data_IF_698216870961
#
_entry.id   IF_698216870961
#
_cell.length_a   1.000
_cell.length_b   1.000
_cell.length_c   1.000
_cell.angle_alpha   90.00
_cell.angle_beta   90.00
_cell.angle_gamma   90.00
#
_symmetry.space_group_name_H-M   'P 1'
#
loop_
_entity.id
_entity.type
_entity.pdbx_description
1 polymer ?
2 non-polymer ?
3 non-polymer ?
4 water ?
#
# COMPACT_ATOMS: atom_id res chain seq x y z
N UNK A 10 -20.25 4.53 16.59
CA UNK A 10 -20.52 5.90 16.09
C UNK A 10 -20.79 5.86 14.59
N UNK A 11 -22.08 5.77 14.35
CA UNK A 11 -22.72 5.73 13.04
C UNK A 11 -23.31 7.13 12.79
N UNK A 12 -23.18 7.57 11.57
CA UNK A 12 -23.75 8.86 11.16
C UNK A 12 -25.14 8.54 10.61
N UNK A 13 -26.04 9.49 10.80
CA UNK A 13 -27.43 9.32 10.30
C UNK A 13 -27.43 9.22 8.77
N UNK A 14 -28.20 8.26 8.32
CA UNK A 14 -28.43 7.92 6.94
C UNK A 14 -29.04 9.11 6.21
N UNK A 15 -28.32 9.56 5.18
CA UNK A 15 -28.74 10.68 4.34
C UNK A 15 -30.01 10.17 3.58
N UNK A 16 -30.80 11.16 3.13
CA UNK A 16 -32.06 10.89 2.45
C UNK A 16 -31.95 10.04 1.22
N UNK A 17 -30.86 10.20 0.42
CA UNK A 17 -30.82 9.48 -0.86
C UNK A 17 -30.50 8.06 -0.76
N UNK A 18 -30.21 7.56 0.46
CA UNK A 18 -29.73 6.20 0.62
C UNK A 18 -30.79 5.19 0.99
N UNK A 19 -30.93 4.21 0.11
CA UNK A 19 -31.95 3.11 0.39
C UNK A 19 -31.43 2.27 1.53
N UNK A 20 -32.38 2.04 2.51
CA UNK A 20 -31.90 1.35 3.73
C UNK A 20 -31.42 -0.06 3.48
N UNK A 21 -31.85 -0.60 2.35
CA UNK A 21 -31.48 -2.01 2.03
C UNK A 21 -30.01 -2.00 1.55
N UNK A 22 -29.50 -0.79 1.23
CA UNK A 22 -28.08 -0.69 0.80
C UNK A 22 -27.14 -0.49 1.95
N UNK A 23 -27.59 -0.41 3.16
CA UNK A 23 -26.84 -0.24 4.35
C UNK A 23 -26.10 -1.51 4.78
N UNK A 24 -24.82 -1.31 4.99
CA UNK A 24 -23.87 -2.35 5.49
C UNK A 24 -22.74 -1.55 6.19
N UNK A 25 -22.78 -1.55 7.52
CA UNK A 25 -21.87 -0.73 8.32
C UNK A 25 -20.53 -1.42 8.61
N UNK A 26 -19.67 -1.29 7.66
CA UNK A 26 -18.31 -1.67 7.59
C UNK A 26 -17.39 -0.46 8.04
N UNK A 27 -16.53 -0.79 8.97
CA UNK A 27 -15.57 0.14 9.58
C UNK A 27 -14.18 -0.24 8.98
N UNK A 28 -13.83 0.44 7.88
CA UNK A 28 -12.56 0.32 7.25
C UNK A 28 -11.37 0.41 8.25
N UNK A 29 -11.53 1.07 9.38
CA UNK A 29 -10.44 1.18 10.35
C UNK A 29 -10.42 0.10 11.38
N UNK A 30 -11.49 -0.63 11.49
CA UNK A 30 -11.73 -1.64 12.51
C UNK A 30 -12.95 -2.52 12.11
N UNK A 31 -12.70 -3.30 11.10
CA UNK A 31 -13.62 -4.33 10.64
C UNK A 31 -13.70 -5.43 11.70
N UNK A 32 -14.97 -5.94 11.75
CA UNK A 32 -15.40 -6.93 12.71
C UNK A 32 -14.62 -8.21 12.70
N UNK A 33 -14.23 -8.72 11.55
CA UNK A 33 -13.54 -10.07 11.61
C UNK A 33 -12.06 -10.04 11.77
N UNK A 34 -11.52 -8.96 12.33
CA UNK A 34 -10.08 -8.69 12.34
C UNK A 34 -9.18 -9.80 12.77
N UNK A 35 -9.62 -10.53 13.78
CA UNK A 35 -8.90 -11.69 14.30
C UNK A 35 -8.58 -12.71 13.23
N UNK A 36 -9.49 -12.95 12.27
CA UNK A 36 -9.28 -13.90 11.19
C UNK A 36 -8.13 -13.52 10.21
N UNK A 37 -7.70 -12.26 10.30
CA UNK A 37 -6.77 -11.76 9.20
C UNK A 37 -7.56 -10.59 8.56
N UNK A 38 -6.82 -9.60 8.14
CA UNK A 38 -7.34 -8.41 7.55
C UNK A 38 -8.04 -8.60 6.18
N UNK A 39 -7.57 -9.35 5.28
CA UNK A 39 -8.04 -9.70 4.01
C UNK A 39 -9.46 -10.49 4.21
N UNK A 40 -9.42 -11.41 5.15
CA UNK A 40 -10.57 -12.16 5.61
C UNK A 40 -11.64 -11.27 6.24
N UNK A 41 -11.33 -10.26 7.03
CA UNK A 41 -12.27 -9.25 7.52
C UNK A 41 -12.95 -8.45 6.44
N UNK A 42 -12.27 -8.02 5.42
CA UNK A 42 -12.75 -7.24 4.32
C UNK A 42 -13.73 -8.05 3.44
N UNK A 43 -13.31 -9.28 3.22
CA UNK A 43 -13.89 -10.23 2.35
C UNK A 43 -15.37 -10.52 2.79
N UNK A 44 -15.74 -10.13 3.98
CA UNK A 44 -17.09 -10.17 4.44
C UNK A 44 -17.98 -9.38 3.42
N UNK A 45 -17.45 -8.31 2.87
CA UNK A 45 -18.10 -7.41 1.95
C UNK A 45 -18.57 -8.12 0.70
N UNK A 46 -17.90 -9.27 0.45
CA UNK A 46 -18.20 -10.01 -0.78
C UNK A 46 -19.09 -11.23 -0.62
N UNK A 47 -19.63 -11.43 0.51
CA UNK A 47 -20.61 -12.52 0.77
C UNK A 47 -21.93 -12.23 0.02
N UNK A 48 -22.62 -13.31 -0.29
CA UNK A 48 -23.95 -13.33 -0.92
C UNK A 48 -24.92 -12.35 -0.27
N UNK A 49 -25.00 -12.21 0.99
CA UNK A 49 -25.91 -11.25 1.65
C UNK A 49 -25.62 -9.80 1.35
N UNK A 50 -24.47 -9.51 0.70
CA UNK A 50 -23.99 -8.14 0.52
C UNK A 50 -24.17 -7.65 -0.88
N UNK A 51 -24.92 -6.55 -1.02
CA UNK A 51 -25.13 -5.93 -2.38
C UNK A 51 -23.71 -5.35 -2.88
N UNK A 52 -23.55 -5.24 -4.16
CA UNK A 52 -22.43 -4.84 -4.96
C UNK A 52 -21.89 -3.45 -4.56
N UNK A 53 -22.80 -2.59 -4.17
CA UNK A 53 -22.64 -1.26 -3.77
C UNK A 53 -23.31 -0.92 -2.51
N UNK A 54 -22.64 -0.84 -1.38
CA UNK A 54 -23.12 -0.57 -0.09
C UNK A 54 -22.83 0.83 0.45
N UNK A 55 -23.61 1.25 1.46
CA UNK A 55 -23.42 2.47 2.20
C UNK A 55 -23.05 2.07 3.65
N UNK A 56 -21.96 2.71 4.16
CA UNK A 56 -21.61 2.40 5.57
C UNK A 56 -21.87 3.64 6.34
N UNK A 57 -22.40 3.57 7.53
CA UNK A 57 -22.67 4.69 8.38
C UNK A 57 -21.44 5.08 9.23
N UNK A 58 -20.42 4.26 9.19
CA UNK A 58 -19.16 4.47 9.91
C UNK A 58 -18.30 5.51 9.17
N UNK A 59 -17.44 6.07 9.99
CA UNK A 59 -16.41 7.05 9.52
C UNK A 59 -17.08 8.14 8.68
N UNK A 60 -18.20 8.63 9.14
CA UNK A 60 -19.00 9.68 8.53
C UNK A 60 -20.03 9.31 7.47
N UNK A 61 -20.00 8.13 6.97
CA UNK A 61 -20.88 7.65 5.93
C UNK A 61 -20.27 7.79 4.55
N UNK A 62 -20.31 6.67 3.82
CA UNK A 62 -19.64 6.66 2.46
C UNK A 62 -20.09 5.32 1.86
N UNK A 63 -20.11 5.28 0.56
CA UNK A 63 -20.31 4.10 -0.26
C UNK A 63 -19.02 3.26 -0.22
N UNK A 64 -19.15 2.03 -0.63
CA UNK A 64 -18.11 1.04 -0.86
C UNK A 64 -18.49 0.17 -2.02
N UNK A 65 -17.76 0.05 -3.03
CA UNK A 65 -17.87 -0.86 -4.12
C UNK A 65 -17.25 -2.16 -3.74
N UNK A 66 -17.94 -3.32 -3.88
CA UNK A 66 -17.49 -4.58 -3.32
C UNK A 66 -16.90 -5.56 -4.30
N UNK A 67 -16.97 -5.31 -5.55
CA UNK A 67 -16.64 -6.15 -6.64
C UNK A 67 -15.64 -5.45 -7.64
N UNK A 68 -14.80 -6.34 -8.12
CA UNK A 68 -13.69 -5.97 -9.02
C UNK A 68 -14.15 -5.17 -10.21
N UNK A 69 -15.36 -5.62 -10.71
CA UNK A 69 -15.98 -4.93 -11.89
C UNK A 69 -16.33 -3.49 -11.65
N UNK A 70 -16.95 -3.17 -10.54
CA UNK A 70 -17.31 -1.84 -10.14
C UNK A 70 -15.98 -1.00 -9.81
N UNK A 71 -15.08 -1.60 -9.06
CA UNK A 71 -13.87 -0.91 -8.60
C UNK A 71 -13.07 -0.38 -9.81
N UNK A 72 -12.83 -1.17 -10.80
CA UNK A 72 -12.19 -0.88 -12.03
C UNK A 72 -12.92 0.22 -12.80
N UNK A 73 -14.23 0.03 -12.88
CA UNK A 73 -15.08 1.00 -13.59
C UNK A 73 -14.98 2.42 -13.05
N UNK A 74 -15.21 2.49 -11.78
CA UNK A 74 -15.13 3.70 -10.98
C UNK A 74 -13.67 4.27 -11.07
N UNK A 75 -12.67 3.44 -11.16
CA UNK A 75 -11.26 3.93 -11.28
C UNK A 75 -10.94 4.55 -12.63
N UNK A 76 -11.50 4.07 -13.68
CA UNK A 76 -11.45 4.49 -15.02
C UNK A 76 -12.15 5.80 -15.30
N UNK A 77 -13.22 6.02 -14.65
CA UNK A 77 -14.16 7.10 -14.75
C UNK A 77 -13.88 8.36 -14.04
N UNK A 78 -12.72 8.97 -14.21
CA UNK A 78 -12.34 10.13 -13.33
C UNK A 78 -13.31 11.28 -13.48
N UNK A 79 -14.00 11.31 -14.61
CA UNK A 79 -15.05 12.38 -14.83
C UNK A 79 -16.02 12.46 -13.67
N UNK A 80 -16.45 11.26 -13.18
CA UNK A 80 -17.41 11.20 -12.09
C UNK A 80 -16.81 10.97 -10.74
N UNK A 81 -15.78 10.12 -10.80
CA UNK A 81 -15.03 9.79 -9.52
C UNK A 81 -13.71 10.52 -9.49
N UNK A 82 -13.73 11.65 -8.79
CA UNK A 82 -12.63 12.51 -8.57
C UNK A 82 -11.70 12.06 -7.45
N UNK A 83 -10.41 12.20 -7.79
CA UNK A 83 -9.30 12.00 -6.81
C UNK A 83 -9.11 13.15 -5.86
N UNK A 84 -9.89 14.21 -6.00
CA UNK A 84 -9.65 15.43 -5.19
C UNK A 84 -9.72 15.14 -3.72
N UNK A 85 -10.64 14.18 -3.40
CA UNK A 85 -10.80 13.79 -1.96
C UNK A 85 -10.75 12.30 -1.86
N UNK A 86 -9.52 11.68 -1.84
CA UNK A 86 -9.35 10.26 -1.92
C UNK A 86 -9.41 9.44 -0.68
N UNK A 87 -9.33 10.10 0.44
CA UNK A 87 -9.31 9.44 1.77
C UNK A 87 -10.62 9.74 2.50
N UNK A 88 -10.94 8.78 3.26
CA UNK A 88 -12.04 8.69 4.24
C UNK A 88 -11.34 8.62 5.58
N UNK A 89 -11.75 9.37 6.57
CA UNK A 89 -12.92 10.24 6.59
C UNK A 89 -12.74 11.52 5.80
N UNK A 90 -13.82 12.17 5.48
CA UNK A 90 -13.89 13.37 4.70
C UNK A 90 -12.83 14.40 5.11
N UNK A 91 -12.67 14.66 6.38
CA UNK A 91 -11.64 15.62 6.86
C UNK A 91 -10.25 15.23 6.39
N UNK A 92 -9.97 13.93 6.36
CA UNK A 92 -8.70 13.42 5.83
C UNK A 92 -8.62 13.67 4.34
N UNK A 93 -9.65 13.25 3.60
CA UNK A 93 -9.75 13.41 2.16
C UNK A 93 -9.52 14.86 1.72
N UNK A 94 -10.07 15.76 2.52
CA UNK A 94 -10.05 17.18 2.36
C UNK A 94 -8.66 17.84 2.62
N UNK A 95 -8.01 17.35 3.64
CA UNK A 95 -6.64 17.84 3.98
C UNK A 95 -5.66 17.26 2.97
N UNK A 96 -6.05 16.18 2.34
CA UNK A 96 -5.23 15.45 1.37
C UNK A 96 -4.90 16.31 0.16
N UNK A 97 -3.56 16.61 0.03
CA UNK A 97 -3.12 17.49 -1.12
C UNK A 97 -1.94 16.96 -1.89
N UNK A 98 -1.60 15.71 -1.74
CA UNK A 98 -0.52 15.03 -2.44
C UNK A 98 -0.64 15.06 -3.96
N UNK A 99 0.57 15.06 -4.58
CA UNK A 99 0.68 15.12 -6.04
C UNK A 99 1.46 13.89 -6.50
N UNK A 100 1.03 13.19 -7.55
CA UNK A 100 -0.15 13.55 -8.37
C UNK A 100 -1.50 12.94 -7.97
N UNK A 101 -1.60 12.36 -6.80
CA UNK A 101 -2.73 11.59 -6.30
C UNK A 101 -4.00 12.33 -6.08
N UNK A 102 -3.98 13.63 -5.78
CA UNK A 102 -5.23 14.36 -5.52
C UNK A 102 -5.67 15.18 -6.71
N UNK A 103 -5.18 14.84 -7.89
CA UNK A 103 -5.42 15.38 -9.17
C UNK A 103 -6.03 14.33 -10.15
N UNK A 104 -6.89 14.88 -10.98
CA UNK A 104 -7.49 14.16 -12.12
C UNK A 104 -6.74 14.57 -13.38
N UNK A 105 -6.79 13.69 -14.36
CA UNK A 105 -6.34 14.02 -15.74
C UNK A 105 -7.16 15.21 -16.20
N UNK A 106 -6.59 16.11 -17.02
CA UNK A 106 -5.28 16.02 -17.65
C UNK A 106 -4.11 16.60 -16.82
N UNK A 107 -4.36 17.37 -15.83
CA UNK A 107 -3.48 18.00 -14.91
C UNK A 107 -2.46 17.08 -14.26
N UNK A 108 -2.92 15.89 -13.89
CA UNK A 108 -2.12 14.84 -13.25
C UNK A 108 -0.91 14.39 -14.04
N UNK A 109 -0.99 14.40 -15.36
CA UNK A 109 -0.08 13.85 -16.30
C UNK A 109 1.41 14.37 -16.24
N UNK A 110 1.53 15.65 -16.13
CA UNK A 110 2.82 16.36 -16.11
C UNK A 110 3.51 15.99 -14.80
N UNK A 111 2.69 15.98 -13.75
CA UNK A 111 3.20 15.57 -12.44
C UNK A 111 3.62 14.09 -12.43
N UNK A 112 2.80 13.20 -12.97
CA UNK A 112 3.05 11.78 -12.93
C UNK A 112 4.43 11.45 -13.60
N UNK A 113 4.52 12.11 -14.74
CA UNK A 113 5.64 12.08 -15.64
C UNK A 113 6.99 12.41 -14.88
N UNK A 114 6.99 13.34 -13.98
CA UNK A 114 8.08 13.69 -13.11
C UNK A 114 8.31 12.73 -11.96
N UNK A 115 7.13 12.27 -11.38
CA UNK A 115 7.24 11.27 -10.33
C UNK A 115 7.95 10.03 -10.85
N UNK A 116 7.63 9.67 -12.10
CA UNK A 116 8.13 8.51 -12.81
C UNK A 116 9.67 8.61 -13.04
N UNK A 117 10.14 9.79 -13.34
CA UNK A 117 11.60 10.05 -13.45
C UNK A 117 12.34 9.55 -12.20
N UNK A 118 11.74 9.77 -11.05
CA UNK A 118 12.23 9.42 -9.78
C UNK A 118 12.20 8.02 -9.24
N UNK A 119 11.15 7.28 -9.46
CA UNK A 119 10.84 5.95 -8.97
C UNK A 119 10.69 4.88 -9.99
N UNK A 120 10.54 5.21 -11.26
CA UNK A 120 10.36 4.31 -12.37
C UNK A 120 11.43 3.26 -12.56
N UNK A 121 11.21 2.39 -13.55
CA UNK A 121 12.10 1.30 -13.97
C UNK A 121 13.60 1.62 -13.99
N UNK A 122 13.99 2.63 -14.75
CA UNK A 122 15.36 3.12 -14.92
C UNK A 122 16.13 3.35 -13.63
N UNK A 123 15.45 3.84 -12.62
CA UNK A 123 15.90 4.00 -11.24
C UNK A 123 16.06 2.67 -10.51
N UNK A 124 15.05 1.77 -10.71
CA UNK A 124 15.12 0.45 -10.13
C UNK A 124 16.40 -0.29 -10.59
N UNK A 125 16.65 -0.22 -11.88
CA UNK A 125 17.72 -0.84 -12.59
C UNK A 125 19.12 -0.39 -12.04
N UNK A 126 19.17 0.85 -11.66
CA UNK A 126 20.32 1.53 -11.11
C UNK A 126 20.50 1.15 -9.66
N UNK A 127 19.38 0.84 -8.97
CA UNK A 127 19.43 0.51 -7.54
C UNK A 127 19.51 -0.95 -7.21
N UNK A 128 19.60 -1.79 -8.20
CA UNK A 128 19.44 -3.20 -8.05
C UNK A 128 20.36 -3.86 -7.08
N UNK A 129 21.69 -3.56 -7.36
CA UNK A 129 22.79 -4.09 -6.59
C UNK A 129 22.71 -3.67 -5.15
N UNK A 130 22.26 -2.49 -4.83
CA UNK A 130 22.03 -2.08 -3.45
C UNK A 130 20.92 -2.88 -2.77
N UNK A 131 19.83 -3.05 -3.58
CA UNK A 131 18.67 -3.82 -3.01
C UNK A 131 19.14 -5.19 -2.56
N UNK A 132 19.78 -5.84 -3.47
CA UNK A 132 20.41 -7.17 -3.25
C UNK A 132 21.39 -7.20 -2.09
N UNK A 133 22.23 -6.14 -2.09
CA UNK A 133 23.27 -6.02 -1.06
C UNK A 133 22.66 -5.86 0.32
N UNK A 134 21.62 -4.99 0.42
CA UNK A 134 20.97 -4.78 1.72
C UNK A 134 20.27 -6.00 2.24
N UNK A 135 19.52 -6.65 1.35
CA UNK A 135 18.77 -7.87 1.72
C UNK A 135 19.70 -8.95 2.30
N UNK A 136 20.71 -9.25 1.51
CA UNK A 136 21.70 -10.32 1.87
C UNK A 136 22.37 -9.94 3.18
N UNK A 137 22.75 -8.67 3.30
CA UNK A 137 23.32 -8.17 4.56
C UNK A 137 22.45 -8.31 5.76
N UNK A 138 21.14 -8.00 5.56
CA UNK A 138 20.15 -8.03 6.70
C UNK A 138 19.89 -9.48 7.11
N UNK A 139 19.74 -10.32 6.10
CA UNK A 139 19.34 -11.74 6.32
C UNK A 139 20.50 -12.47 6.99
N UNK A 140 21.60 -12.41 6.37
CA UNK A 140 22.87 -13.01 6.95
C UNK A 140 23.06 -12.62 8.38
N UNK A 141 22.76 -11.42 8.75
CA UNK A 141 22.83 -10.88 10.09
C UNK A 141 21.85 -11.47 11.08
N UNK A 142 20.65 -11.80 10.52
CA UNK A 142 19.59 -12.49 11.31
C UNK A 142 19.85 -13.95 11.44
N UNK A 143 20.20 -14.65 10.41
CA UNK A 143 20.34 -16.08 10.29
C UNK A 143 20.80 -16.90 11.44
N UNK A 144 21.96 -16.49 12.03
CA UNK A 144 22.55 -17.16 13.17
C UNK A 144 21.79 -17.03 14.48
N UNK A 145 20.86 -16.12 14.59
CA UNK A 145 20.01 -15.85 15.75
C UNK A 145 18.94 -16.88 16.06
N UNK A 146 18.33 -17.38 15.03
CA UNK A 146 17.31 -18.43 15.13
C UNK A 146 15.95 -17.82 15.52
N UNK A 147 15.83 -16.53 15.45
CA UNK A 147 14.66 -15.78 15.83
C UNK A 147 14.82 -14.30 15.58
N UNK A 148 13.82 -13.68 14.94
CA UNK A 148 13.64 -12.25 14.90
C UNK A 148 12.19 -11.80 15.16
N UNK A 149 11.97 -10.56 14.98
CA UNK A 149 10.76 -9.75 14.92
C UNK A 149 10.57 -9.31 13.49
N UNK A 150 10.35 -10.08 12.53
CA UNK A 150 10.44 -9.73 11.13
C UNK A 150 9.98 -8.36 10.78
N UNK A 151 8.84 -7.90 11.36
CA UNK A 151 8.39 -6.54 11.07
C UNK A 151 9.54 -5.56 11.40
N UNK A 152 9.98 -5.59 12.64
CA UNK A 152 11.01 -4.63 13.01
C UNK A 152 12.40 -4.93 12.46
N UNK A 153 12.79 -6.15 12.39
CA UNK A 153 14.11 -6.65 11.97
C UNK A 153 14.33 -6.68 10.47
N UNK A 154 13.24 -6.71 9.68
CA UNK A 154 13.48 -6.81 8.23
C UNK A 154 12.54 -5.95 7.43
N UNK A 155 11.19 -6.31 7.60
CA UNK A 155 10.19 -5.57 6.77
C UNK A 155 10.36 -4.07 6.85
N UNK A 156 10.65 -3.49 7.99
CA UNK A 156 10.88 -2.03 8.13
C UNK A 156 12.21 -1.50 7.54
N UNK A 157 13.32 -1.94 8.02
CA UNK A 157 14.70 -1.52 7.55
C UNK A 157 14.94 -1.72 6.07
N UNK A 158 14.72 -2.96 5.56
CA UNK A 158 14.96 -3.25 4.15
C UNK A 158 14.48 -2.23 3.19
N UNK A 159 13.15 -2.06 3.06
CA UNK A 159 12.57 -1.11 2.15
C UNK A 159 12.81 0.33 2.50
N UNK A 160 12.84 0.71 3.74
CA UNK A 160 12.94 2.07 4.21
C UNK A 160 14.43 2.64 3.99
N UNK A 161 15.33 1.75 4.27
CA UNK A 161 16.79 2.10 4.06
C UNK A 161 17.06 2.27 2.57
N UNK A 162 16.33 1.46 1.74
CA UNK A 162 16.49 1.72 0.29
C UNK A 162 15.93 3.03 -0.14
N UNK A 163 14.79 3.38 0.48
CA UNK A 163 14.10 4.61 0.07
C UNK A 163 15.00 5.82 0.58
N UNK A 164 15.41 5.63 1.83
CA UNK A 164 16.19 6.73 2.49
C UNK A 164 17.39 7.10 1.62
N UNK A 165 17.96 6.15 0.92
CA UNK A 165 19.14 6.14 0.11
C UNK A 165 18.87 6.83 -1.23
N UNK A 166 17.62 6.55 -1.70
CA UNK A 166 17.14 7.07 -2.94
C UNK A 166 16.85 8.58 -2.80
N UNK A 167 16.31 8.91 -1.65
CA UNK A 167 15.82 10.24 -1.36
C UNK A 167 17.02 11.12 -0.85
N UNK A 168 17.97 10.42 -0.32
CA UNK A 168 19.20 11.12 0.22
C UNK A 168 18.83 11.73 1.56
N UNK A 169 18.21 10.88 2.39
CA UNK A 169 17.75 11.40 3.73
C UNK A 169 18.41 10.59 4.80
N UNK A 170 18.55 11.18 5.95
CA UNK A 170 19.23 10.50 7.08
C UNK A 170 18.41 9.40 7.72
N UNK A 171 19.06 8.24 7.84
CA UNK A 171 18.50 7.07 8.45
C UNK A 171 17.97 7.33 9.84
N UNK A 172 18.47 8.34 10.46
CA UNK A 172 18.16 8.80 11.80
C UNK A 172 16.74 9.37 11.82
N UNK A 173 16.31 9.83 10.66
CA UNK A 173 15.01 10.48 10.57
C UNK A 173 13.88 9.42 10.54
N UNK A 174 14.20 8.14 10.39
CA UNK A 174 13.26 7.09 10.17
C UNK A 174 12.09 7.08 11.14
N UNK A 175 12.39 6.96 12.40
CA UNK A 175 11.41 6.79 13.47
C UNK A 175 10.33 7.86 13.53
N UNK A 176 10.81 9.08 13.22
CA UNK A 176 9.96 10.26 13.29
C UNK A 176 9.03 10.22 12.05
N UNK A 177 9.68 9.99 10.92
CA UNK A 177 9.07 9.90 9.64
C UNK A 177 8.00 8.77 9.59
N UNK A 178 8.37 7.64 10.03
CA UNK A 178 7.57 6.41 10.07
C UNK A 178 6.32 6.60 10.95
N UNK A 179 6.51 7.33 12.06
CA UNK A 179 5.36 7.59 12.93
C UNK A 179 4.32 8.44 12.20
N UNK A 180 4.81 9.45 11.50
CA UNK A 180 3.97 10.38 10.82
C UNK A 180 3.21 9.72 9.67
N UNK A 181 3.86 8.90 8.87
CA UNK A 181 3.27 8.18 7.75
C UNK A 181 2.11 7.22 8.18
N UNK A 182 2.27 6.55 9.24
CA UNK A 182 1.39 5.68 9.94
C UNK A 182 0.10 6.32 10.47
N UNK A 183 0.25 7.52 10.96
CA UNK A 183 -0.86 8.34 11.40
C UNK A 183 -1.77 8.63 10.22
N UNK A 184 -1.22 8.67 9.05
CA UNK A 184 -1.97 8.95 7.83
C UNK A 184 -2.74 7.75 7.26
N UNK A 185 -2.22 6.53 7.42
CA UNK A 185 -2.82 5.33 6.83
C UNK A 185 -3.63 4.52 7.85
N UNK A 186 -3.12 4.51 9.07
CA UNK A 186 -3.66 3.74 10.17
C UNK A 186 -3.75 4.60 11.40
N UNK A 187 -4.51 5.68 11.30
CA UNK A 187 -4.69 6.63 12.43
C UNK A 187 -4.99 5.96 13.76
N UNK A 188 -4.32 6.56 14.72
CA UNK A 188 -4.24 6.18 16.14
C UNK A 188 -5.21 6.95 17.03
N UNK A 189 -5.61 8.10 16.51
CA UNK A 189 -6.46 9.05 17.28
C UNK A 189 -5.47 10.09 17.90
N UNK A 190 -4.21 9.66 17.96
CA UNK A 190 -3.12 10.45 18.51
C UNK A 190 -2.99 11.76 17.72
N UNK A 191 -3.19 11.68 16.41
CA UNK A 191 -3.19 12.89 15.59
C UNK A 191 -4.17 12.86 14.45
N UNK A 192 -4.74 14.04 14.16
CA UNK A 192 -5.56 14.29 12.97
C UNK A 192 -4.65 14.31 11.73
N UNK A 193 -5.18 14.08 10.55
CA UNK A 193 -4.51 13.93 9.31
C UNK A 193 -3.75 15.23 8.94
N UNK A 194 -4.47 16.33 9.10
CA UNK A 194 -3.99 17.65 8.81
C UNK A 194 -2.71 17.94 9.65
N UNK A 195 -2.78 17.58 10.90
CA UNK A 195 -1.66 17.72 11.83
C UNK A 195 -0.49 16.83 11.42
N UNK A 196 -0.77 15.58 11.08
CA UNK A 196 0.26 14.68 10.64
C UNK A 196 0.86 15.25 9.34
N UNK A 197 0.00 15.75 8.52
CA UNK A 197 0.39 16.24 7.18
C UNK A 197 1.38 17.45 7.31
N UNK A 198 1.02 18.31 8.20
CA UNK A 198 1.80 19.51 8.49
C UNK A 198 3.16 19.32 9.06
N UNK A 199 3.28 18.35 9.93
CA UNK A 199 4.50 17.92 10.59
C UNK A 199 5.43 17.32 9.57
N UNK A 200 4.84 16.58 8.60
CA UNK A 200 5.62 15.96 7.56
C UNK A 200 6.19 17.10 6.66
N UNK A 201 5.33 18.06 6.46
CA UNK A 201 5.62 19.20 5.63
C UNK A 201 6.69 20.11 6.23
N UNK A 202 6.76 20.21 7.51
CA UNK A 202 7.71 20.98 8.29
C UNK A 202 9.13 20.42 8.14
N UNK A 203 9.15 19.13 8.07
CA UNK A 203 10.26 18.30 7.78
C UNK A 203 10.75 18.63 6.37
N UNK A 204 9.91 18.46 5.40
CA UNK A 204 10.23 18.60 4.00
C UNK A 204 10.63 19.99 3.49
N UNK A 205 9.94 21.00 3.86
CA UNK A 205 10.13 22.37 3.46
C UNK A 205 11.61 22.84 3.38
N UNK A 206 12.31 22.77 4.46
CA UNK A 206 13.72 23.22 4.56
C UNK A 206 14.61 22.40 3.63
N UNK A 207 14.30 21.07 3.59
CA UNK A 207 15.07 20.20 2.71
C UNK A 207 14.94 20.60 1.28
N UNK A 208 13.68 20.81 0.89
CA UNK A 208 13.37 21.24 -0.51
C UNK A 208 14.15 22.54 -0.81
N UNK A 209 14.14 23.43 0.12
CA UNK A 209 14.73 24.78 -0.07
C UNK A 209 16.20 24.64 -0.53
N UNK A 210 16.91 23.92 0.24
CA UNK A 210 18.26 23.46 0.28
C UNK A 210 18.66 22.82 -1.04
N UNK A 211 17.73 22.03 -1.59
CA UNK A 211 17.96 21.22 -2.76
C UNK A 211 17.61 22.01 -4.01
N UNK A 212 16.86 23.03 -3.84
CA UNK A 212 16.53 23.99 -4.94
C UNK A 212 17.80 24.88 -5.13
N UNK A 213 18.39 25.25 -4.00
CA UNK A 213 19.63 26.11 -4.02
C UNK A 213 20.82 25.30 -4.51
N UNK A 214 21.00 24.17 -3.86
CA UNK A 214 22.03 23.20 -4.09
C UNK A 214 21.53 21.76 -4.36
N UNK A 215 21.38 21.45 -5.64
CA UNK A 215 21.01 20.18 -6.16
C UNK A 215 21.97 19.05 -5.98
N UNK A 216 21.35 17.97 -5.52
CA UNK A 216 22.00 16.64 -5.40
C UNK A 216 21.53 15.88 -6.68
N UNK A 217 21.65 14.58 -6.54
CA UNK A 217 21.25 13.62 -7.56
C UNK A 217 20.10 12.74 -6.96
N UNK A 218 19.79 13.01 -5.72
CA UNK A 218 18.73 12.26 -5.00
C UNK A 218 17.34 12.58 -5.61
N UNK A 219 16.36 11.80 -5.16
CA UNK A 219 14.96 11.93 -5.58
C UNK A 219 14.39 13.32 -5.30
N UNK A 220 14.64 13.83 -4.11
CA UNK A 220 14.13 15.14 -3.73
C UNK A 220 14.72 16.28 -4.56
N UNK A 221 16.06 16.19 -4.82
CA UNK A 221 16.73 17.22 -5.64
C UNK A 221 16.11 17.25 -7.03
N UNK A 222 15.78 16.08 -7.56
CA UNK A 222 15.24 16.00 -8.94
C UNK A 222 13.80 16.58 -9.00
N UNK A 223 13.00 16.27 -8.01
CA UNK A 223 11.59 16.74 -7.97
C UNK A 223 11.62 18.28 -7.77
N UNK A 224 12.35 18.74 -6.85
CA UNK A 224 12.48 20.19 -6.48
C UNK A 224 12.91 21.08 -7.62
N UNK A 225 13.54 20.51 -8.63
CA UNK A 225 14.14 21.23 -9.74
C UNK A 225 13.55 20.83 -11.07
N UNK A 226 12.41 20.15 -11.06
CA UNK A 226 11.77 19.56 -12.22
C UNK A 226 11.02 20.63 -13.00
N UNK A 227 10.70 20.31 -14.21
CA UNK A 227 9.86 21.07 -15.13
C UNK A 227 8.52 20.26 -15.27
N UNK A 228 7.50 21.02 -15.34
CA UNK A 228 6.11 20.55 -15.47
C UNK A 228 5.36 21.62 -16.28
N UNK A 229 4.73 21.19 -17.35
CA UNK A 229 4.01 22.04 -18.28
C UNK A 229 4.88 23.27 -18.63
N UNK A 230 6.07 22.92 -19.05
CA UNK A 230 7.12 23.73 -19.57
C UNK A 230 7.84 24.61 -18.59
N UNK A 231 7.23 24.90 -17.48
CA UNK A 231 7.80 25.81 -16.46
C UNK A 231 8.29 24.99 -15.30
N UNK A 232 8.98 25.63 -14.38
CA UNK A 232 9.55 24.95 -13.21
C UNK A 232 8.49 24.63 -12.16
N UNK A 233 8.63 23.50 -11.48
CA UNK A 233 7.77 23.10 -10.35
C UNK A 233 7.85 24.14 -9.25
N UNK A 234 6.78 24.45 -8.58
CA UNK A 234 6.76 25.38 -7.48
C UNK A 234 7.22 24.58 -6.23
N UNK A 235 7.70 25.38 -5.29
CA UNK A 235 8.18 24.82 -4.00
C UNK A 235 7.04 24.02 -3.28
N UNK A 236 5.84 24.53 -3.29
CA UNK A 236 4.60 23.89 -2.75
C UNK A 236 4.28 22.58 -3.50
N UNK A 237 4.41 22.62 -4.83
CA UNK A 237 4.25 21.45 -5.66
C UNK A 237 5.23 20.33 -5.31
N UNK A 238 6.52 20.76 -5.15
CA UNK A 238 7.57 19.76 -4.84
C UNK A 238 7.28 19.17 -3.49
N UNK A 239 6.85 20.03 -2.57
CA UNK A 239 6.57 19.56 -1.20
C UNK A 239 5.45 18.49 -1.25
N UNK A 240 4.44 18.80 -2.05
CA UNK A 240 3.31 17.87 -2.24
C UNK A 240 3.63 16.61 -2.92
N UNK A 241 4.56 16.51 -3.87
CA UNK A 241 4.97 15.25 -4.42
C UNK A 241 5.84 14.44 -3.39
N UNK A 242 6.80 15.17 -2.78
CA UNK A 242 7.71 14.52 -1.88
C UNK A 242 6.96 13.86 -0.74
N UNK A 243 5.97 14.55 -0.26
CA UNK A 243 5.06 14.02 0.81
C UNK A 243 4.52 12.65 0.39
N UNK A 244 4.01 12.47 -0.77
CA UNK A 244 3.49 11.18 -1.28
C UNK A 244 4.57 10.10 -1.38
N UNK A 245 5.69 10.49 -1.98
CA UNK A 245 6.88 9.61 -2.17
C UNK A 245 7.29 9.01 -0.85
N UNK A 246 7.13 9.69 0.22
CA UNK A 246 7.43 9.28 1.57
C UNK A 246 6.51 8.21 2.12
N UNK A 247 5.19 8.49 1.95
CA UNK A 247 4.17 7.52 2.41
C UNK A 247 4.29 6.24 1.63
N UNK A 248 4.52 6.40 0.33
CA UNK A 248 4.70 5.27 -0.59
C UNK A 248 5.85 4.43 -0.20
N UNK A 249 7.03 5.17 0.02
CA UNK A 249 8.23 4.43 0.42
C UNK A 249 8.17 3.88 1.83
N UNK A 250 7.64 4.62 2.80
CA UNK A 250 7.70 4.15 4.16
C UNK A 250 6.63 3.13 4.60
N UNK A 251 5.42 3.33 4.06
CA UNK A 251 4.28 2.52 4.49
C UNK A 251 3.83 1.44 3.57
N UNK A 252 4.40 1.04 2.48
CA UNK A 252 3.73 0.10 1.56
C UNK A 252 4.29 -1.30 1.55
N UNK A 253 5.59 -1.33 1.04
CA UNK A 253 6.34 -2.55 0.93
C UNK A 253 6.50 -3.19 2.30
N UNK A 254 6.68 -2.28 3.23
CA UNK A 254 6.96 -2.73 4.64
C UNK A 254 5.82 -3.69 5.10
N UNK A 255 4.57 -3.19 4.88
CA UNK A 255 3.41 -4.01 5.36
C UNK A 255 3.29 -5.25 4.53
N UNK A 256 3.43 -5.14 3.25
CA UNK A 256 3.32 -6.24 2.30
C UNK A 256 4.18 -7.44 2.63
N UNK A 257 5.42 -7.24 2.96
CA UNK A 257 6.41 -8.30 3.23
C UNK A 257 6.02 -9.06 4.50
N UNK A 258 5.55 -8.33 5.51
CA UNK A 258 5.07 -9.07 6.72
C UNK A 258 3.89 -10.00 6.39
N UNK A 259 2.89 -9.56 5.62
CA UNK A 259 1.76 -10.53 5.28
C UNK A 259 2.26 -11.79 4.61
N UNK A 260 3.11 -11.58 3.60
CA UNK A 260 3.73 -12.65 2.78
C UNK A 260 4.60 -13.56 3.59
N UNK A 261 5.33 -13.04 4.56
CA UNK A 261 6.23 -13.87 5.38
C UNK A 261 5.46 -14.66 6.40
N UNK A 262 4.40 -14.03 6.92
CA UNK A 262 3.46 -14.75 7.84
C UNK A 262 2.89 -15.95 7.13
N UNK A 263 2.54 -15.81 5.89
CA UNK A 263 2.00 -16.94 5.07
C UNK A 263 3.07 -17.96 4.80
N UNK A 264 4.30 -17.46 4.40
CA UNK A 264 5.33 -18.46 4.13
C UNK A 264 5.66 -19.27 5.39
N UNK A 265 5.66 -18.62 6.54
CA UNK A 265 5.98 -19.25 7.78
C UNK A 265 5.02 -20.41 8.09
N UNK A 266 3.81 -20.25 7.64
CA UNK A 266 2.72 -21.27 7.94
C UNK A 266 2.60 -22.25 6.86
N UNK A 267 3.31 -22.17 5.79
CA UNK A 267 3.07 -23.05 4.62
C UNK A 267 4.30 -23.60 3.99
N UNK A 268 4.81 -24.68 4.59
CA UNK A 268 6.10 -25.28 4.16
C UNK A 268 6.10 -25.66 2.71
N UNK A 269 4.91 -26.11 2.25
CA UNK A 269 4.72 -26.61 0.88
C UNK A 269 4.97 -25.44 -0.12
N UNK A 270 4.52 -24.28 0.24
CA UNK A 270 4.71 -23.09 -0.59
C UNK A 270 6.25 -22.68 -0.62
N UNK A 271 6.84 -22.83 0.53
CA UNK A 271 8.33 -22.54 0.63
C UNK A 271 9.14 -23.48 -0.23
N UNK A 272 8.82 -24.76 -0.15
CA UNK A 272 9.50 -25.78 -0.91
C UNK A 272 9.47 -25.55 -2.40
N UNK A 273 8.22 -25.20 -2.77
CA UNK A 273 7.95 -25.03 -4.21
C UNK A 273 8.92 -24.01 -4.80
N UNK A 274 9.07 -22.93 -4.08
CA UNK A 274 9.86 -21.77 -4.45
C UNK A 274 11.36 -22.06 -4.44
N UNK A 275 11.79 -22.95 -3.57
CA UNK A 275 13.12 -23.47 -3.47
C UNK A 275 13.53 -24.33 -4.64
N UNK A 276 12.73 -25.29 -5.01
CA UNK A 276 12.91 -26.16 -6.12
C UNK A 276 12.68 -25.63 -7.50
N UNK A 277 11.80 -24.68 -7.63
CA UNK A 277 11.33 -24.23 -8.97
C UNK A 277 11.24 -22.71 -8.91
N UNK A 278 12.46 -22.09 -8.76
CA UNK A 278 12.64 -20.68 -8.62
C UNK A 278 12.11 -19.88 -9.81
N UNK A 279 11.94 -20.63 -10.90
CA UNK A 279 11.46 -20.02 -12.13
C UNK A 279 10.04 -19.45 -11.84
N UNK A 280 9.41 -19.92 -10.79
CA UNK A 280 8.07 -19.54 -10.35
C UNK A 280 8.00 -18.36 -9.45
N UNK A 281 9.16 -17.86 -8.93
CA UNK A 281 9.21 -16.70 -8.05
C UNK A 281 8.34 -15.51 -8.47
N UNK A 282 8.48 -15.06 -9.69
CA UNK A 282 7.74 -13.97 -10.27
C UNK A 282 6.23 -14.15 -10.23
N UNK A 283 5.71 -15.24 -10.73
CA UNK A 283 4.40 -15.74 -10.61
C UNK A 283 3.91 -15.82 -9.15
N UNK A 284 4.71 -16.39 -8.28
CA UNK A 284 4.37 -16.45 -6.85
C UNK A 284 4.22 -15.06 -6.28
N UNK A 285 4.99 -14.13 -6.89
CA UNK A 285 5.02 -12.76 -6.31
C UNK A 285 3.69 -12.11 -6.58
N UNK A 286 3.25 -12.31 -7.82
CA UNK A 286 1.94 -11.74 -8.26
C UNK A 286 0.77 -12.30 -7.46
N UNK A 287 0.80 -13.58 -7.22
CA UNK A 287 -0.19 -14.34 -6.48
C UNK A 287 -0.22 -13.89 -5.07
N UNK A 288 1.02 -13.58 -4.48
CA UNK A 288 1.06 -12.97 -3.14
C UNK A 288 0.52 -11.57 -3.16
N UNK A 289 0.78 -10.80 -4.20
CA UNK A 289 0.31 -9.43 -4.33
C UNK A 289 -1.30 -9.48 -4.40
N UNK A 290 -1.79 -10.50 -5.09
CA UNK A 290 -3.29 -10.70 -5.15
C UNK A 290 -3.87 -11.11 -3.79
N UNK A 291 -3.43 -12.14 -3.16
CA UNK A 291 -3.86 -12.65 -1.86
C UNK A 291 -3.69 -11.78 -0.69
N UNK A 292 -2.52 -11.01 -0.69
CA UNK A 292 -2.24 -10.17 0.47
C UNK A 292 -2.28 -8.69 0.14
N UNK A 293 -3.14 -8.38 -0.84
CA UNK A 293 -3.51 -7.01 -1.20
C UNK A 293 -3.84 -6.22 0.09
N UNK A 294 -3.43 -4.88 0.05
CA UNK A 294 -3.56 -4.17 1.30
C UNK A 294 -4.01 -2.74 1.33
N UNK A 295 -4.33 -2.19 0.17
CA UNK A 295 -4.63 -0.79 0.06
C UNK A 295 -6.16 -0.58 -0.18
N UNK A 296 -6.64 0.42 0.49
CA UNK A 296 -8.06 0.82 0.18
C UNK A 296 -8.16 2.35 0.28
N UNK A 297 -8.36 2.93 -0.89
CA UNK A 297 -8.75 4.39 -0.85
C UNK A 297 -9.98 4.57 -1.71
N UNK A 298 -10.35 5.78 -2.08
CA UNK A 298 -11.44 6.13 -2.87
C UNK A 298 -11.43 7.34 -3.68
N UNK A 299 -12.65 7.84 -3.98
CA UNK A 299 -12.96 8.92 -4.87
C UNK A 299 -14.10 9.79 -4.37
N UNK A 300 -14.32 10.89 -4.98
CA UNK A 300 -15.48 11.77 -4.58
C UNK A 300 -16.33 12.01 -5.79
N UNK A 301 -17.67 12.03 -5.52
CA UNK A 301 -18.58 12.30 -6.72
C UNK A 301 -18.54 13.79 -7.02
N UNK A 302 -18.21 14.08 -8.25
CA UNK A 302 -18.16 15.42 -8.83
C UNK A 302 -19.59 15.93 -9.11
N UNK A 303 -20.55 14.98 -9.18
CA UNK A 303 -21.94 15.30 -9.46
C UNK A 303 -22.88 14.06 -9.21
N UNK A 304 -24.18 14.39 -9.37
CA UNK A 304 -25.23 13.33 -9.28
C UNK A 304 -25.01 12.33 -10.39
N UNK A 305 -24.98 11.09 -9.98
CA UNK A 305 -24.71 10.02 -10.96
C UNK A 305 -25.35 8.69 -10.49
N UNK A 306 -25.75 7.98 -11.52
CA UNK A 306 -26.45 6.70 -11.32
C UNK A 306 -25.54 5.64 -11.91
N UNK A 307 -25.10 4.89 -10.88
CA UNK A 307 -24.05 3.89 -11.17
C UNK A 307 -24.61 2.51 -10.77
N UNK A 308 -24.72 1.67 -11.78
CA UNK A 308 -25.25 0.29 -11.54
C UNK A 308 -26.56 0.36 -10.76
N UNK A 309 -27.40 1.33 -11.18
CA UNK A 309 -28.74 1.45 -10.61
C UNK A 309 -28.78 2.20 -9.30
N UNK A 310 -27.62 2.56 -8.71
CA UNK A 310 -27.64 3.30 -7.42
C UNK A 310 -27.43 4.76 -7.75
N UNK A 311 -28.22 5.56 -7.05
CA UNK A 311 -28.09 7.02 -7.15
C UNK A 311 -27.00 7.56 -6.24
N UNK A 312 -25.98 8.16 -6.92
CA UNK A 312 -24.87 8.72 -6.07
C UNK A 312 -25.09 10.23 -6.13
N UNK A 313 -24.94 10.92 -5.03
CA UNK A 313 -25.09 12.37 -4.99
C UNK A 313 -23.74 13.06 -5.08
N UNK A 314 -23.72 14.24 -5.66
CA UNK A 314 -22.48 15.06 -5.82
C UNK A 314 -21.87 15.23 -4.41
N UNK A 315 -20.59 14.93 -4.21
CA UNK A 315 -20.05 15.14 -2.83
C UNK A 315 -20.03 13.89 -2.02
N UNK A 316 -20.75 12.83 -2.50
CA UNK A 316 -20.66 11.54 -1.72
C UNK A 316 -19.16 11.06 -1.95
N UNK A 317 -18.66 10.42 -0.90
CA UNK A 317 -17.35 9.71 -1.14
C UNK A 317 -17.72 8.22 -1.32
N UNK A 318 -16.90 7.53 -2.04
CA UNK A 318 -16.94 6.13 -2.28
C UNK A 318 -15.55 5.52 -2.11
N UNK A 319 -15.42 4.52 -1.29
CA UNK A 319 -14.31 3.67 -1.05
C UNK A 319 -14.29 2.65 -2.19
N UNK A 320 -13.15 2.51 -2.86
CA UNK A 320 -12.98 1.63 -4.00
C UNK A 320 -11.75 0.72 -3.65
N UNK A 321 -12.01 -0.22 -2.78
CA UNK A 321 -10.94 -1.03 -2.16
C UNK A 321 -10.18 -1.86 -3.15
N UNK A 322 -8.94 -1.30 -3.46
CA UNK A 322 -8.08 -2.05 -4.41
C UNK A 322 -7.80 -3.45 -3.94
N UNK A 323 -7.66 -3.62 -2.65
CA UNK A 323 -7.49 -4.95 -2.00
C UNK A 323 -8.56 -6.02 -2.49
N UNK A 324 -9.76 -5.59 -2.68
CA UNK A 324 -10.96 -6.41 -2.99
C UNK A 324 -11.07 -7.04 -4.32
N UNK A 325 -10.75 -6.43 -5.42
CA UNK A 325 -10.76 -6.94 -6.76
C UNK A 325 -10.26 -8.33 -6.94
N UNK A 326 -9.08 -8.64 -6.32
CA UNK A 326 -8.45 -9.95 -6.58
C UNK A 326 -8.89 -11.00 -5.56
N UNK A 327 -9.74 -10.54 -4.63
CA UNK A 327 -10.36 -11.44 -3.64
C UNK A 327 -11.78 -11.91 -4.07
N UNK A 328 -12.35 -11.32 -5.03
CA UNK A 328 -13.58 -11.41 -5.72
C UNK A 328 -13.54 -12.74 -6.50
N UNK A 329 -14.56 -13.61 -6.08
CA UNK A 329 -14.70 -14.89 -6.70
C UNK A 329 -14.92 -14.83 -8.19
N UNK A 330 -15.59 -13.83 -8.63
CA UNK A 330 -15.94 -13.60 -10.05
C UNK A 330 -14.65 -13.28 -10.82
N UNK A 331 -13.60 -13.01 -10.09
CA UNK A 331 -12.28 -12.64 -10.76
C UNK A 331 -11.32 -13.78 -10.52
N UNK A 332 -11.44 -14.38 -9.35
CA UNK A 332 -10.47 -15.49 -9.05
C UNK A 332 -11.24 -16.63 -8.38
N UNK A 333 -11.09 -17.80 -8.98
CA UNK A 333 -11.69 -19.05 -8.41
C UNK A 333 -10.96 -19.29 -7.11
N UNK A 334 -11.66 -19.67 -6.09
CA UNK A 334 -11.18 -19.94 -4.77
C UNK A 334 -10.13 -18.85 -4.37
N UNK A 335 -10.62 -17.66 -4.09
CA UNK A 335 -9.84 -16.50 -3.81
C UNK A 335 -8.85 -16.53 -2.67
N UNK A 336 -9.21 -17.10 -1.56
CA UNK A 336 -8.48 -17.18 -0.34
C UNK A 336 -7.38 -18.27 -0.40
N UNK A 337 -7.45 -19.10 -1.41
CA UNK A 337 -6.45 -20.12 -1.67
C UNK A 337 -5.25 -19.48 -2.44
N UNK A 338 -4.03 -19.82 -1.95
CA UNK A 338 -2.81 -19.31 -2.61
C UNK A 338 -2.37 -20.46 -3.56
N UNK A 339 -2.36 -20.12 -4.79
CA UNK A 339 -1.92 -21.09 -5.83
C UNK A 339 -1.02 -20.34 -6.84
N UNK A 340 0.24 -20.76 -6.78
CA UNK A 340 1.35 -20.28 -7.51
C UNK A 340 1.26 -20.54 -8.99
N UNK A 341 0.37 -21.45 -9.37
CA UNK A 341 0.18 -21.81 -10.75
C UNK A 341 -1.18 -21.45 -11.37
N UNK A 342 -1.83 -20.40 -10.84
CA UNK A 342 -3.08 -19.89 -11.40
C UNK A 342 -2.80 -19.51 -12.87
N UNK A 343 -3.70 -19.84 -13.77
CA UNK A 343 -3.57 -19.49 -15.15
C UNK A 343 -3.59 -17.95 -15.33
N UNK A 344 -4.38 -17.28 -14.54
CA UNK A 344 -4.57 -15.83 -14.57
C UNK A 344 -4.64 -15.29 -13.15
N UNK A 345 -3.66 -14.52 -12.73
CA UNK A 345 -3.68 -13.83 -11.42
C UNK A 345 -4.33 -12.48 -11.71
N UNK A 346 -5.52 -12.32 -11.21
CA UNK A 346 -6.21 -11.01 -11.44
C UNK A 346 -6.25 -10.19 -10.20
N UNK A 347 -5.68 -8.93 -10.27
CA UNK A 347 -5.75 -8.06 -9.11
C UNK A 347 -5.78 -6.62 -9.53
N UNK A 348 -5.92 -5.77 -8.56
CA UNK A 348 -5.72 -4.28 -8.86
C UNK A 348 -4.88 -3.80 -7.67
N UNK A 349 -3.97 -4.59 -7.19
CA UNK A 349 -3.16 -4.29 -6.02
C UNK A 349 -2.42 -2.93 -6.08
N UNK A 350 -2.00 -2.55 -7.24
CA UNK A 350 -1.26 -1.27 -7.45
C UNK A 350 -2.21 -0.21 -7.98
N UNK A 351 -3.59 -0.62 -7.92
CA UNK A 351 -4.55 0.41 -8.43
C UNK A 351 -4.81 0.14 -9.89
N UNK A 352 -5.52 1.06 -10.52
CA UNK A 352 -6.19 0.93 -11.83
C UNK A 352 -6.61 2.30 -12.28
N UNK A 353 -6.53 2.56 -13.55
CA UNK A 353 -6.73 3.84 -14.18
C UNK A 353 -5.51 4.75 -14.20
N UNK A 354 -5.83 6.08 -14.22
CA UNK A 354 -4.67 7.02 -14.41
C UNK A 354 -3.72 7.06 -13.25
N UNK A 355 -4.09 6.56 -12.11
CA UNK A 355 -3.27 6.58 -10.91
C UNK A 355 -2.53 5.31 -10.61
N UNK A 356 -2.35 4.43 -11.57
CA UNK A 356 -1.63 3.20 -11.42
C UNK A 356 -0.20 3.53 -10.82
N UNK A 357 0.16 2.81 -9.83
CA UNK A 357 1.32 2.93 -9.04
C UNK A 357 2.62 2.96 -9.88
N UNK A 358 3.24 4.14 -9.74
CA UNK A 358 4.60 4.26 -10.44
C UNK A 358 5.63 3.46 -9.65
N UNK A 359 5.39 3.25 -8.34
CA UNK A 359 6.36 2.56 -7.50
C UNK A 359 6.30 1.03 -7.56
N UNK A 360 5.58 0.53 -8.57
CA UNK A 360 5.33 -0.90 -8.67
C UNK A 360 6.51 -1.72 -9.01
N UNK A 361 7.46 -1.13 -9.79
CA UNK A 361 8.65 -1.84 -10.30
C UNK A 361 9.66 -2.07 -9.22
N UNK A 362 9.83 -1.02 -8.42
CA UNK A 362 10.54 -1.06 -7.16
C UNK A 362 9.89 -2.06 -6.18
N UNK A 363 8.60 -1.90 -5.93
CA UNK A 363 7.89 -2.89 -5.04
C UNK A 363 8.13 -4.32 -5.46
N UNK A 364 8.02 -4.73 -6.69
CA UNK A 364 8.28 -6.11 -7.11
C UNK A 364 9.74 -6.57 -6.91
N UNK A 365 10.68 -5.62 -7.27
CA UNK A 365 12.14 -5.96 -7.14
C UNK A 365 12.45 -6.26 -5.69
N UNK A 366 11.98 -5.51 -4.75
CA UNK A 366 12.14 -5.71 -3.35
C UNK A 366 11.51 -7.01 -2.85
N UNK A 367 10.31 -7.34 -3.42
CA UNK A 367 9.63 -8.55 -2.97
C UNK A 367 10.36 -9.78 -3.48
N UNK A 368 10.64 -9.79 -4.76
CA UNK A 368 11.35 -10.91 -5.39
C UNK A 368 12.73 -11.12 -4.74
N UNK A 369 13.41 -10.05 -4.43
CA UNK A 369 14.79 -10.23 -3.79
C UNK A 369 14.65 -10.80 -2.41
N UNK A 370 13.65 -10.33 -1.68
CA UNK A 370 13.43 -10.86 -0.31
C UNK A 370 13.19 -12.39 -0.31
N UNK A 371 12.30 -12.79 -1.15
CA UNK A 371 11.83 -14.17 -1.29
C UNK A 371 13.03 -15.06 -1.70
N UNK A 372 13.67 -14.62 -2.74
CA UNK A 372 14.85 -15.37 -3.28
C UNK A 372 15.88 -15.56 -2.20
N UNK A 373 16.21 -14.51 -1.51
CA UNK A 373 17.28 -14.39 -0.55
C UNK A 373 17.05 -14.95 0.82
N UNK A 374 15.83 -14.78 1.32
CA UNK A 374 15.40 -15.41 2.56
C UNK A 374 15.38 -16.94 2.46
N UNK A 375 14.71 -17.44 1.47
CA UNK A 375 14.52 -18.87 1.22
C UNK A 375 15.84 -19.58 0.98
N UNK A 376 16.83 -18.81 0.47
CA UNK A 376 18.15 -19.37 0.23
C UNK A 376 18.83 -19.75 1.54
N UNK A 377 18.92 -18.82 2.43
CA UNK A 377 19.60 -18.89 3.69
C UNK A 377 18.79 -19.50 4.81
N UNK A 378 17.46 -19.13 4.82
CA UNK A 378 16.60 -19.62 5.92
C UNK A 378 15.35 -20.33 5.30
N UNK A 379 15.54 -21.52 4.79
CA UNK A 379 14.51 -22.31 4.14
C UNK A 379 13.38 -22.81 5.04
N UNK A 380 13.64 -22.95 6.27
CA UNK A 380 12.80 -23.56 7.31
C UNK A 380 12.76 -22.62 8.50
N UNK A 381 11.52 -22.15 8.69
CA UNK A 381 11.16 -21.22 9.76
C UNK A 381 9.61 -21.41 10.01
N UNK A 382 9.26 -20.81 11.17
CA UNK A 382 7.85 -20.78 11.56
C UNK A 382 7.63 -19.63 12.48
N UNK A 383 6.38 -19.39 12.77
CA UNK A 383 5.91 -18.43 13.75
C UNK A 383 6.23 -19.05 15.11
N UNK A 384 6.55 -18.15 16.00
CA UNK A 384 6.93 -18.52 17.36
C UNK A 384 5.71 -19.12 18.09
N UNK A 385 6.06 -20.14 18.87
CA UNK A 385 5.09 -20.82 19.75
C UNK A 385 4.43 -19.75 20.63
N UNK A 386 3.11 -19.72 20.47
CA UNK A 386 2.21 -18.89 21.26
C UNK A 386 2.26 -17.41 20.98
N UNK A 387 2.76 -17.06 19.80
CA UNK A 387 2.68 -15.60 19.43
C UNK A 387 1.31 -15.55 18.71
N UNK A 388 0.64 -14.45 18.97
CA UNK A 388 -0.66 -14.17 18.29
C UNK A 388 -0.47 -13.08 17.24
N UNK A 389 -0.62 -13.40 15.98
CA UNK A 389 -0.45 -12.40 14.91
C UNK A 389 -1.60 -11.45 14.73
N UNK A 390 -1.33 -10.17 14.97
CA UNK A 390 -2.38 -9.15 14.80
C UNK A 390 -2.30 -8.32 13.57
N UNK A 391 -3.48 -8.27 12.86
CA UNK A 391 -3.54 -7.40 11.65
C UNK A 391 -4.08 -6.05 12.05
N UNK A 392 -3.83 -5.05 11.26
CA UNK A 392 -4.32 -3.68 11.51
C UNK A 392 -4.80 -3.20 10.11
N UNK A 393 -6.00 -2.66 10.12
CA UNK A 393 -6.72 -2.17 8.93
C UNK A 393 -6.71 -0.68 8.82
N UNK A 394 -6.74 -0.17 7.59
CA UNK A 394 -6.78 1.25 7.32
C UNK A 394 -6.62 1.49 5.85
N UNK A 395 -6.28 2.67 5.48
CA UNK A 395 -5.84 3.00 4.09
C UNK A 395 -4.81 2.00 3.59
N UNK A 396 -3.91 1.60 4.47
CA UNK A 396 -2.95 0.51 4.05
C UNK A 396 -2.98 -0.39 5.28
N UNK A 397 -3.14 -1.66 5.02
CA UNK A 397 -3.30 -2.55 6.23
C UNK A 397 -1.84 -3.01 6.58
N UNK A 398 -1.71 -3.47 7.76
CA UNK A 398 -0.39 -3.91 8.28
C UNK A 398 -0.50 -5.06 9.29
N UNK A 399 0.65 -5.53 9.70
CA UNK A 399 0.80 -6.59 10.72
C UNK A 399 1.53 -5.95 11.91
N UNK A 400 1.00 -6.09 13.09
CA UNK A 400 1.59 -5.51 14.31
C UNK A 400 3.02 -5.97 14.55
N UNK A 401 3.22 -7.26 14.68
CA UNK A 401 4.54 -7.86 14.98
C UNK A 401 4.55 -9.21 14.33
N UNK A 402 5.67 -9.73 13.98
CA UNK A 402 5.88 -11.02 13.35
C UNK A 402 7.08 -11.79 13.93
N UNK A 403 6.84 -12.42 15.07
CA UNK A 403 7.87 -13.24 15.71
C UNK A 403 8.14 -14.49 14.94
N UNK A 404 9.29 -14.73 14.37
CA UNK A 404 9.74 -15.92 13.69
C UNK A 404 10.80 -16.66 14.47
N UNK A 405 10.86 -17.98 14.36
CA UNK A 405 11.82 -18.84 15.06
C UNK A 405 12.28 -19.83 13.97
N UNK A 406 13.53 -20.25 14.10
CA UNK A 406 14.11 -21.24 13.19
C UNK A 406 15.34 -21.88 13.91
N UNK A 407 15.70 -23.04 13.45
CA UNK A 407 16.88 -23.75 13.87
C UNK A 407 18.09 -23.29 12.97
N UNK A 408 19.01 -22.60 13.62
CA UNK A 408 20.24 -22.08 12.98
C UNK A 408 20.93 -23.15 12.16
N UNK A 409 20.98 -24.33 12.70
CA UNK A 409 21.55 -25.54 12.06
C UNK A 409 20.89 -25.93 10.76
N UNK A 410 19.69 -25.43 10.46
CA UNK A 410 19.04 -25.78 9.18
C UNK A 410 19.29 -24.69 8.16
N UNK A 411 19.92 -23.59 8.64
CA UNK A 411 20.22 -22.48 7.74
C UNK A 411 21.47 -22.80 6.91
N UNK A 412 21.64 -21.90 5.90
CA UNK A 412 22.70 -21.95 4.94
C UNK A 412 23.29 -20.53 4.81
N UNK A 413 24.57 -20.51 5.10
CA UNK A 413 25.36 -19.26 4.99
C UNK A 413 25.69 -19.09 3.50
N UNK A 414 25.51 -17.86 3.04
CA UNK A 414 25.88 -17.55 1.64
C UNK A 414 27.01 -16.55 1.66
X LIG B 1 -0.10 5.06 -6.46
X LIG B 1 -0.40 0.78 -4.16
X LIG B 1 4.37 0.85 -3.29
X LIG B 1 4.54 5.27 -5.15
X LIG B 1 -0.62 3.90 -5.83
X LIG B 1 -2.03 3.50 -5.86
X LIG B 1 -2.14 2.33 -5.23
X LIG B 1 -0.71 1.96 -4.81
X LIG B 1 -3.24 1.39 -4.92
X LIG B 1 -3.11 4.39 -6.47
X LIG B 1 -4.20 4.85 -5.44
X LIG B 1 -5.27 5.70 -6.01
X LIG B 1 -5.58 5.47 -7.23
X LIG B 1 -5.67 6.62 -5.28
X LIG B 1 0.88 0.41 -3.81
X LIG B 1 1.27 -0.86 -3.27
X LIG B 1 2.54 -0.84 -3.00
X LIG B 1 3.03 0.46 -3.37
X LIG B 1 0.27 -2.10 -3.11
X LIG B 1 3.46 -1.98 -2.53
X LIG B 1 3.32 -3.19 -2.34
X LIG B 1 4.84 2.08 -3.74
X LIG B 1 6.26 2.47 -3.71
X LIG B 1 6.28 3.76 -4.10
X LIG B 1 4.90 4.09 -4.56
X LIG B 1 7.37 1.65 -3.06
X LIG B 1 7.48 4.71 -4.34
X LIG B 1 7.93 5.42 -3.32
X LIG B 1 3.37 5.58 -5.68
X LIG B 1 3.02 6.77 -6.37
X LIG B 1 1.77 6.72 -6.77
X LIG B 1 1.21 5.50 -6.28
X LIG B 1 4.07 7.93 -6.68
X LIG B 1 1.00 7.80 -7.53
X LIG B 1 0.81 7.74 -9.02
X LIG B 1 -0.18 8.79 -9.57
X LIG B 1 -0.20 9.02 -10.75
X LIG B 1 -0.92 9.36 -8.73
X LIG B 1 0.07 2.95 -5.17
X LIG B 1 2.00 1.29 -3.83
X LIG B 1 4.13 3.08 -4.25
X LIG B 1 2.18 4.74 -5.61
X LIG B 1 2.17 2.85 -5.09
X LIG C 1 -0.55 6.48 0.21
X LIG C 1 -1.12 7.44 -0.88
X LIG C 1 -1.39 6.71 -2.25
X LIG C 1 0.00 6.05 -2.73
X LIG C 1 0.58 5.09 -1.65
X LIG C 1 -0.49 3.90 -1.44
X LIG C 1 -1.84 4.55 -0.95
X LIG C 1 -1.64 5.28 0.43
X LIG C 1 0.75 5.89 -0.30
X LIG C 1 -2.43 5.63 -1.96
X LIG C 1 -1.50 8.58 -0.72
#
# INVERSE_FOLDING_TARGET
TTETIQSNANLAPLPPHVPEHLVFDFDMYNPSNLSAGVQEAWAVLQESNVPDLVWTRCNGGHWIATRGQLIREAYEDYRHFSSECPFIPREAGEAYDFIPTSMDPPEQRQFRALANQVVGMPVVDKLENRIQELACSLIESLRPQGQCNFTEDYAEPFPIRIFMLLAGLPEEDIPHLKYLTDQMTRPDGSMTFAEAKEALYDYLIPIIEQRRQKPGTDAISIVANGQVNGRPITSDEAKRMCGLLLVGGLDTVVNFLSFSMEFLAKSPEHRQELIERPERIPAACEELLRRFSLVADGRILTSDYEFHGVQLKKGDQILLPQMLSGLDERENACPMHVDFSRQKVSHTTFGHGSHLCLGQHLARREIIVTLKEWLTRIPDFSIAPGAQIQHKSGIVSGVQALPLVWDPATTKAV
HEM CHA CHB CHC CHD C1A C2A C3A C4A CMA CAA CBA CGA O1A O2A C1B C2B C3B C4B CMB CAB CBB C1C C2C C3C C4C CMC CAC CBC C1D C2D C3D C4D CMD CAD CBD CGD O1D O2D NA NB NC ND FE
ADO C1 C2 C3 C4 C5 C6 C7 C8 C9 C10 O2
#
